data_IF_608846620597
#
_entry.id   IF_608846620597
#
_cell.length_a   1.000
_cell.length_b   1.000
_cell.length_c   1.000
_cell.angle_alpha   90.00
_cell.angle_beta   90.00
_cell.angle_gamma   90.00
#
_symmetry.space_group_name_H-M   'P 1'
#
loop_
_entity.id
_entity.type
_entity.pdbx_description
1 polymer ?
#
# COMPACT_ATOMS: atom_id res chain seq x y z
N UNK A 1 -11.58 -57.33 53.58
CA UNK A 1 -11.72 -57.19 54.78
C UNK A 1 -13.06 -55.54 54.69
N UNK A 2 -14.06 -55.70 53.98
CA UNK A 2 -15.27 -56.07 55.26
C UNK A 2 -15.52 -54.44 55.68
N UNK A 3 -16.23 -53.54 55.84
CA UNK A 3 -17.69 -54.34 55.60
C UNK A 3 -18.42 -53.11 55.94
N UNK A 4 -19.28 -52.82 55.09
CA UNK A 4 -21.19 -52.51 55.10
C UNK A 4 -21.08 -51.09 55.51
N UNK A 5 -22.46 -50.39 54.76
CA UNK A 5 -24.18 -50.56 54.80
C UNK A 5 -23.78 -49.19 56.14
N UNK A 6 -25.08 -48.74 55.82
CA UNK A 6 -26.72 -48.63 56.10
C UNK A 6 -26.94 -47.30 55.58
N UNK A 7 -27.93 -47.58 54.77
CA UNK A 7 -29.65 -46.98 54.23
C UNK A 7 -30.21 -46.10 55.45
N UNK A 8 -30.66 -44.69 55.05
CA UNK A 8 -32.12 -44.35 56.29
C UNK A 8 -32.57 -43.58 54.89
N UNK A 9 -34.11 -43.89 54.90
CA UNK A 9 -34.46 -43.28 54.14
C UNK A 9 -35.80 -42.48 54.85
N UNK A 10 -36.05 -41.41 54.81
CA UNK A 10 -36.91 -40.76 55.44
C UNK A 10 -37.91 -39.79 54.31
N UNK A 11 -38.98 -40.60 54.16
CA UNK A 11 -40.39 -39.61 53.73
C UNK A 11 -41.29 -38.46 54.89
N UNK A 12 -41.40 -36.96 54.67
CA UNK A 12 -42.29 -36.59 54.69
C UNK A 12 -42.98 -35.64 53.74
N UNK A 13 -44.27 -35.45 53.51
CA UNK A 13 -45.06 -34.64 52.29
C UNK A 13 -45.38 -33.42 52.97
N UNK A 14 -45.35 -32.78 51.81
CA UNK A 14 -46.35 -31.65 51.48
C UNK A 14 -46.66 -30.76 52.21
N UNK A 15 -46.24 -29.55 52.01
CA UNK A 15 -47.58 -28.53 51.89
C UNK A 15 -47.76 -27.15 51.05
N UNK A 16 -48.46 -27.29 50.08
CA UNK A 16 -48.57 -26.10 49.16
C UNK A 16 -48.28 -24.57 49.65
N UNK A 17 -47.96 -23.64 48.87
CA UNK A 17 -47.80 -22.22 48.74
C UNK A 17 -47.44 -21.40 47.69
N UNK A 18 -48.22 -21.40 46.27
CA UNK A 18 -48.19 -20.58 45.31
C UNK A 18 -47.09 -19.27 45.80
N UNK A 19 -46.33 -19.22 44.64
CA UNK A 19 -45.71 -18.23 44.69
C UNK A 19 -45.28 -18.01 43.46
N UNK A 20 -45.85 -17.54 42.56
CA UNK A 20 -45.28 -17.27 41.74
C UNK A 20 -44.58 -17.04 41.43
N UNK A 21 -43.65 -17.58 40.89
CA UNK A 21 -42.36 -16.80 40.04
C UNK A 21 -42.97 -16.21 39.12
N UNK A 22 -42.47 -15.17 39.12
CA UNK A 22 -42.14 -14.15 38.13
C UNK A 22 -41.09 -14.33 37.65
N UNK A 23 -41.21 -15.28 36.43
CA UNK A 23 -40.10 -15.40 35.34
C UNK A 23 -40.39 -14.15 34.56
N UNK A 24 -39.29 -13.57 35.61
CA UNK A 24 -38.33 -12.30 34.23
C UNK A 24 -38.02 -13.14 33.00
N UNK A 25 -38.62 -12.90 32.34
CA UNK A 25 -38.11 -13.01 30.52
C UNK A 25 -37.39 -11.81 30.55
N UNK A 26 -35.97 -12.14 30.13
CA UNK A 26 -35.20 -10.98 30.39
C UNK A 26 -35.47 -11.47 28.18
N UNK A 27 -36.55 -9.98 27.91
CA UNK A 27 -37.21 -10.28 26.32
C UNK A 27 -35.50 -9.98 26.28
N UNK A 28 -35.25 -10.84 25.07
CA UNK A 28 -33.84 -10.44 24.44
C UNK A 28 -33.50 -9.24 23.85
N UNK A 29 -32.75 -8.74 23.99
CA UNK A 29 -32.32 -7.12 24.06
C UNK A 29 -32.04 -6.81 22.32
N UNK A 30 -31.78 -7.98 21.66
CA UNK A 30 -31.55 -8.62 19.88
C UNK A 30 -32.67 -7.43 19.18
N UNK A 31 -34.06 -7.76 19.85
CA UNK A 31 -35.38 -7.34 18.62
C UNK A 31 -34.67 -5.64 18.53
N UNK A 32 -34.47 -4.91 19.33
CA UNK A 32 -33.94 -3.27 19.27
C UNK A 32 -32.51 -2.68 18.06
N UNK A 33 -32.17 -4.09 17.82
CA UNK A 33 -31.02 -3.55 16.89
C UNK A 33 -31.19 -4.23 15.90
N UNK A 34 -32.38 -3.96 15.33
CA UNK A 34 -32.36 -4.29 13.77
C UNK A 34 -33.10 -3.52 13.00
N UNK A 35 -32.90 -3.43 12.09
CA UNK A 35 -33.41 -2.75 10.76
C UNK A 35 -33.86 -3.60 9.58
N UNK A 36 -35.03 -3.41 9.13
CA UNK A 36 -35.24 -3.76 7.91
C UNK A 36 -35.47 -2.66 6.76
N UNK A 37 -34.25 -2.73 5.72
CA UNK A 37 -35.37 -2.24 4.79
C UNK A 37 -34.91 -2.43 3.31
N UNK A 38 -36.09 -2.37 2.46
CA UNK A 38 -35.98 -3.00 1.33
C UNK A 38 -34.78 -2.93 0.27
N UNK A 39 -34.26 -3.99 -0.49
CA UNK A 39 -33.10 -4.16 -1.50
C UNK A 39 -32.96 -2.65 -2.22
N UNK A 40 -34.39 -2.02 -3.20
CA UNK A 40 -34.39 -0.85 -3.75
C UNK A 40 -33.93 0.35 -3.33
N UNK A 41 -34.28 0.42 -1.53
CA UNK A 41 -34.14 1.46 -0.70
C UNK A 41 -32.52 1.26 -0.78
N UNK A 42 -31.93 0.13 -0.38
CA UNK A 42 -30.35 0.05 0.20
C UNK A 42 -29.51 0.19 -0.69
N UNK A 43 -30.20 0.23 -2.16
CA UNK A 43 -29.27 0.28 -3.38
C UNK A 43 -29.24 2.06 -3.65
N UNK A 44 -30.36 2.39 -3.98
CA UNK A 44 -30.69 3.97 -3.71
C UNK A 44 -29.33 4.92 -2.49
N UNK A 45 -29.52 4.42 -1.83
CA UNK A 45 -28.67 5.16 -0.49
C UNK A 45 -27.52 4.24 -0.30
N UNK A 46 -26.85 3.54 -1.59
CA UNK A 46 -25.65 2.82 -1.62
C UNK A 46 -25.03 2.04 -0.35
N UNK A 47 -25.87 1.36 0.47
CA UNK A 47 -25.49 0.65 1.28
C UNK A 47 -25.05 -0.44 0.45
N UNK A 48 -23.63 -1.11 0.89
CA UNK A 48 -23.02 -2.54 -0.16
C UNK A 48 -22.39 -3.19 0.86
N UNK A 49 -22.89 -4.08 1.21
CA UNK A 49 -22.43 -5.55 1.88
C UNK A 49 -21.37 -6.34 1.47
N UNK A 50 -20.38 -6.92 2.19
CA UNK A 50 -19.26 -8.12 2.08
C UNK A 50 -19.15 -9.11 2.62
N UNK A 51 -18.62 -10.16 2.08
CA UNK A 51 -18.28 -11.33 2.65
C UNK A 51 -17.33 -11.41 3.44
N UNK A 52 -17.35 -11.54 5.09
CA UNK A 52 -16.41 -11.41 6.25
C UNK A 52 -15.73 -13.00 5.81
N UNK A 53 -14.03 -12.77 6.36
CA UNK A 53 -13.09 -13.73 6.17
C UNK A 53 -11.60 -13.35 6.42
N UNK A 54 -11.00 -14.40 5.77
CA UNK A 54 -9.49 -14.52 5.52
C UNK A 54 -8.87 -13.03 5.00
N UNK A 55 -8.14 -12.29 5.82
CA UNK A 55 -7.30 -10.86 5.01
C UNK A 55 -6.10 -10.98 5.18
N UNK A 56 -5.31 -10.44 4.60
CA UNK A 56 -3.81 -9.93 5.03
C UNK A 56 -4.32 -8.41 5.44
N UNK A 57 -4.24 -8.59 6.74
CA UNK A 57 -3.69 -7.10 7.09
C UNK A 57 -2.20 -6.50 7.34
N UNK A 58 -2.12 -5.18 6.03
CA UNK A 58 -1.06 -4.92 6.36
C UNK A 58 -0.62 -3.36 6.74
N UNK A 59 0.77 -3.20 7.12
CA UNK A 59 0.85 -2.09 7.79
C UNK A 59 2.07 -1.16 6.98
N UNK A 60 1.25 -0.24 6.63
CA UNK A 60 2.25 0.69 5.78
C UNK A 60 2.85 1.82 6.26
N UNK A 61 4.09 2.22 5.76
CA UNK A 61 4.67 3.73 6.15
C UNK A 61 4.60 4.29 4.97
N UNK A 62 4.29 6.02 4.85
CA UNK A 62 4.37 7.03 3.65
C UNK A 62 5.54 7.43 3.65
N UNK A 63 6.56 7.68 2.58
CA UNK A 63 7.31 8.07 2.04
C UNK A 63 7.65 9.25 0.62
N UNK A 64 8.22 9.85 0.69
CA UNK A 64 7.79 10.57 -0.35
C UNK A 64 9.62 10.54 -1.09
N UNK A 65 9.91 10.60 -2.17
CA UNK A 65 11.09 11.02 -2.69
C UNK A 65 11.01 11.30 -4.63
N UNK A 66 11.95 10.83 -5.18
CA UNK A 66 12.07 11.04 -6.57
C UNK A 66 12.78 10.13 -7.66
N UNK A 67 12.23 9.86 -8.73
CA UNK A 67 13.14 8.82 -9.30
C UNK A 67 14.32 9.41 -9.99
N UNK A 68 15.01 8.76 -10.09
CA UNK A 68 16.73 8.97 -10.73
C UNK A 68 17.40 8.32 -11.85
N UNK A 69 18.58 8.57 -12.41
CA UNK A 69 18.83 7.44 -13.33
C UNK A 69 20.34 6.96 -12.13
N UNK A 70 20.49 5.61 -12.57
CA UNK A 70 21.42 4.79 -12.02
C UNK A 70 23.20 5.38 -12.24
N UNK A 71 24.39 5.49 -12.06
CA UNK A 71 25.05 6.28 -12.36
C UNK A 71 25.83 5.26 -13.87
N UNK A 72 25.21 3.94 -13.77
CA UNK A 72 25.34 2.87 -14.55
C UNK A 72 24.88 3.09 -15.98
N UNK A 73 23.98 4.56 -15.64
CA UNK A 73 22.94 4.40 -16.77
C UNK A 73 23.04 5.57 -17.51
N UNK A 74 24.25 6.43 -16.87
CA UNK A 74 24.76 7.70 -17.63
C UNK A 74 26.18 7.88 -17.88
N UNK A 75 26.42 7.85 -19.26
CA UNK A 75 28.04 8.19 -19.48
C UNK A 75 28.05 9.32 -20.19
N UNK A 76 29.48 9.83 -19.64
CA UNK A 76 29.90 11.15 -20.14
C UNK A 76 31.28 10.85 -21.06
N UNK A 77 30.95 10.94 -22.59
CA UNK A 77 31.76 10.10 -23.21
C UNK A 77 32.92 11.93 -23.83
N UNK A 78 34.05 11.62 -23.77
CA UNK A 78 35.11 12.19 -24.18
C UNK A 78 36.08 12.14 -25.48
N UNK A 79 36.72 12.81 -25.92
CA UNK A 79 37.47 12.63 -27.09
C UNK A 79 38.49 11.50 -25.87
N UNK A 80 39.33 10.69 -26.70
CA UNK A 80 40.60 9.57 -26.20
C UNK A 80 41.91 10.65 -26.49
N UNK A 81 41.63 11.29 -27.44
CA UNK A 81 43.20 12.65 -27.24
C UNK A 81 42.77 13.34 -27.68
N UNK A 82 43.18 15.01 -27.62
CA UNK A 82 43.36 16.28 -28.31
C UNK A 82 43.81 16.30 -29.38
N UNK A 83 42.33 17.12 -29.95
CA UNK A 83 42.46 17.46 -31.20
C UNK A 83 40.98 18.06 -31.97
N UNK A 84 41.24 17.71 -33.58
CA UNK A 84 40.56 19.20 -33.87
C UNK A 84 39.13 17.80 -34.53
N UNK A 85 37.80 18.16 -33.80
CA UNK A 85 36.66 17.76 -34.27
C UNK A 85 36.39 17.75 -35.73
N UNK A 86 36.44 16.61 -36.72
CA UNK A 86 36.31 17.02 -38.06
C UNK A 86 34.55 16.23 -38.52
N UNK A 87 34.18 15.99 -37.77
CA UNK A 87 32.49 15.49 -38.09
C UNK A 87 32.10 15.21 -36.52
N UNK A 88 30.20 15.68 -36.40
CA UNK A 88 29.28 15.29 -35.72
C UNK A 88 28.16 14.41 -36.20
N UNK A 89 27.95 13.55 -35.46
CA UNK A 89 27.37 12.85 -36.27
C UNK A 89 25.36 12.21 -34.96
N UNK A 90 26.33 12.51 -34.13
CA UNK A 90 24.84 12.67 -32.93
C UNK A 90 24.39 14.12 -32.61
N UNK A 91 23.32 14.83 -32.46
CA UNK A 91 22.19 15.68 -31.88
C UNK A 91 21.67 14.85 -30.86
N UNK A 92 21.21 15.91 -29.50
CA UNK A 92 20.53 16.00 -28.52
C UNK A 92 18.97 15.15 -28.85
N UNK A 93 18.35 14.51 -28.32
CA UNK A 93 17.44 13.33 -28.42
C UNK A 93 17.42 12.41 -29.08
N UNK A 94 18.68 12.42 -30.33
CA UNK A 94 19.00 10.73 -30.78
C UNK A 94 19.44 9.88 -29.93
N UNK A 95 18.49 8.98 -30.16
CA UNK A 95 18.50 7.28 -29.85
C UNK A 95 19.89 6.78 -30.31
N UNK A 96 20.60 6.17 -29.28
CA UNK A 96 21.85 5.57 -30.23
C UNK A 96 22.05 4.22 -29.17
N UNK A 97 22.86 3.37 -30.10
CA UNK A 97 23.26 2.05 -29.67
C UNK A 97 24.80 1.91 -28.89
N UNK A 98 25.16 1.08 -28.16
CA UNK A 98 26.37 0.68 -27.90
C UNK A 98 27.58 0.59 -29.08
N UNK A 99 28.66 1.47 -29.69
CA UNK A 99 29.00 1.26 -30.64
C UNK A 99 28.57 2.73 -31.72
N UNK A 100 27.90 3.15 -31.50
CA UNK A 100 27.36 4.16 -32.63
C UNK A 100 28.29 5.43 -32.87
N UNK A 101 28.56 5.65 -33.76
CA UNK A 101 29.43 6.90 -34.25
C UNK A 101 29.23 8.51 -34.06
N UNK A 102 29.62 9.37 -32.73
CA UNK A 102 29.02 10.05 -32.65
C UNK A 102 30.03 11.13 -33.04
N UNK A 103 31.12 10.99 -33.42
CA UNK A 103 32.10 12.05 -33.81
C UNK A 103 33.19 11.65 -34.76
N UNK A 104 34.16 12.51 -35.24
CA UNK A 104 35.46 11.83 -36.06
C UNK A 104 36.15 13.27 -35.39
N UNK A 105 37.59 13.07 -34.55
CA UNK A 105 38.39 13.66 -34.21
C UNK A 105 40.24 13.00 -34.99
N UNK A 106 40.20 14.37 -35.40
CA UNK A 106 41.89 14.37 -35.91
C UNK A 106 42.87 14.60 -34.48
N UNK A 107 43.67 13.63 -34.36
CA UNK A 107 44.38 13.71 -33.23
C UNK A 107 45.84 15.01 -33.41
N UNK A 108 45.99 15.83 -32.75
CA UNK A 108 46.51 16.87 -32.57
C UNK A 108 48.39 16.16 -32.81
N UNK A 109 48.71 14.71 -32.09
CA UNK A 109 50.06 14.52 -32.19
C UNK A 109 50.07 13.52 -33.55
N UNK A 110 49.38 12.78 -33.93
CA UNK A 110 49.33 12.17 -34.97
C UNK A 110 48.72 12.08 -36.04
N UNK A 111 48.11 13.26 -36.43
CA UNK A 111 46.87 13.91 -37.93
C UNK A 111 45.96 12.16 -38.49
N UNK A 112 46.30 11.38 -37.18
CA UNK A 112 45.29 10.40 -37.24
C UNK A 112 43.83 10.69 -36.92
N UNK A 113 42.88 10.22 -37.90
CA UNK A 113 41.39 10.63 -37.33
C UNK A 113 41.09 9.60 -36.87
N UNK A 114 40.48 9.80 -35.62
CA UNK A 114 39.48 8.31 -34.68
C UNK A 114 38.34 8.46 -34.09
N UNK A 115 37.49 7.53 -34.36
CA UNK A 115 36.02 7.63 -33.85
C UNK A 115 36.01 8.06 -32.41
N UNK A 116 34.62 8.84 -32.32
CA UNK A 116 34.05 9.08 -30.90
C UNK A 116 33.18 8.09 -30.86
N UNK A 117 32.73 7.37 -30.04
CA UNK A 117 31.64 6.29 -30.38
C UNK A 117 30.76 5.78 -28.39
N UNK A 118 29.45 6.02 -28.77
CA UNK A 118 28.74 5.20 -27.63
C UNK A 118 28.90 4.30 -27.01
N UNK A 119 29.47 4.70 -25.68
CA UNK A 119 29.66 3.40 -24.36
C UNK A 119 28.23 3.03 -24.46
N UNK A 120 27.46 3.12 -24.26
CA UNK A 120 26.29 2.91 -23.78
C UNK A 120 25.05 3.13 -24.69
N UNK A 121 23.99 2.50 -24.81
CA UNK A 121 22.65 2.49 -25.38
C UNK A 121 22.09 4.02 -25.17
N UNK A 122 21.10 4.94 -25.41
CA UNK A 122 20.29 5.65 -25.07
C UNK A 122 20.26 6.87 -25.45
N UNK A 123 19.76 7.88 -25.05
CA UNK A 123 19.72 9.15 -25.76
C UNK A 123 20.33 10.19 -25.10
N UNK A 124 20.90 11.17 -26.16
CA UNK A 124 21.87 11.41 -26.33
C UNK A 124 21.51 13.26 -25.51
N UNK A 125 21.89 13.38 -24.09
CA UNK A 125 20.72 14.01 -23.33
C UNK A 125 21.60 15.91 -23.24
N UNK A 126 23.05 15.54 -24.00
CA UNK A 126 24.06 16.57 -23.63
C UNK A 126 24.81 16.73 -25.06
N UNK A 127 24.99 17.48 -25.89
CA UNK A 127 26.13 17.80 -26.65
C UNK A 127 26.77 19.11 -26.68
N UNK A 128 28.27 19.02 -26.59
CA UNK A 128 29.19 20.15 -26.44
C UNK A 128 30.20 19.71 -27.56
N UNK A 129 29.81 18.86 -28.43
CA UNK A 129 30.73 19.03 -29.86
C UNK A 129 30.24 19.65 -30.97
N UNK A 130 31.35 20.51 -31.76
CA UNK A 130 31.13 20.88 -32.89
C UNK A 130 32.00 20.88 -33.74
N UNK A 131 31.74 21.08 -35.03
CA UNK A 131 33.00 20.85 -36.14
C UNK A 131 33.66 21.78 -36.19
N UNK A 132 34.61 21.75 -36.31
CA UNK A 132 35.65 22.84 -36.23
C UNK A 132 36.38 22.96 -35.12
N UNK A 133 35.62 22.55 -33.78
CA UNK A 133 36.40 22.86 -32.47
C UNK A 133 37.12 21.91 -31.90
N UNK A 134 38.27 22.51 -30.98
CA UNK A 134 39.29 21.62 -30.70
C UNK A 134 38.67 20.69 -29.43
N UNK A 135 39.39 19.49 -29.33
CA UNK A 135 38.61 18.60 -27.89
C UNK A 135 40.24 18.70 -27.22
N UNK A 136 40.13 18.93 -25.81
CA UNK A 136 41.26 18.85 -25.12
C UNK A 136 40.24 18.21 -23.20
N UNK A 137 39.73 17.82 -23.11
CA UNK A 137 39.31 17.03 -22.30
C UNK A 137 37.99 16.78 -21.42
N UNK A 138 37.16 18.44 -22.33
CA UNK A 138 35.66 18.17 -21.84
C UNK A 138 34.94 17.42 -22.02
N UNK A 139 33.52 16.93 -21.97
CA UNK A 139 32.59 16.39 -22.04
C UNK A 139 32.00 16.51 -23.54
N UNK A 140 32.11 15.56 -24.73
CA UNK A 140 31.28 15.79 -26.01
C UNK A 140 30.15 15.58 -26.01
N UNK A 141 29.65 14.22 -25.41
CA UNK A 141 27.97 14.17 -25.33
C UNK A 141 27.86 13.82 -24.02
N UNK A 142 26.58 13.67 -23.89
CA UNK A 142 25.88 13.01 -22.16
C UNK A 142 25.09 12.05 -22.98
N UNK A 143 25.31 10.35 -22.54
CA UNK A 143 23.73 9.56 -22.86
C UNK A 143 23.41 9.40 -21.95
N UNK A 144 22.28 9.26 -21.52
CA UNK A 144 21.26 8.46 -20.58
C UNK A 144 20.52 7.33 -20.82
N UNK A 145 20.15 6.15 -20.08
CA UNK A 145 19.48 5.24 -20.66
C UNK A 145 17.89 5.49 -20.05
N UNK A 146 17.28 5.41 -20.25
CA UNK A 146 16.18 5.65 -19.23
C UNK A 146 14.99 4.21 -19.28
N UNK A 147 15.54 3.43 -19.66
CA UNK A 147 15.00 1.93 -19.16
C UNK A 147 14.90 1.85 -17.86
N UNK A 148 15.77 2.08 -17.00
CA UNK A 148 15.85 1.26 -15.51
C UNK A 148 15.97 2.52 -15.31
N UNK A 149 15.15 2.80 -13.76
CA UNK A 149 14.91 3.96 -12.89
C UNK A 149 15.37 3.54 -11.68
N UNK A 150 15.61 4.64 -10.59
CA UNK A 150 15.49 4.01 -9.31
C UNK A 150 14.80 4.73 -8.39
N UNK A 151 13.82 4.70 -7.76
CA UNK A 151 12.82 5.76 -6.96
C UNK A 151 13.85 5.96 -5.40
N UNK A 152 13.91 6.66 -5.06
CA UNK A 152 15.20 7.17 -3.99
C UNK A 152 13.96 8.38 -2.93
N UNK A 153 13.66 7.01 -1.64
CA UNK A 153 12.45 7.38 -0.74
C UNK A 153 13.11 7.60 0.26
N UNK A 154 12.29 9.04 0.93
CA UNK A 154 13.27 9.55 2.27
C UNK A 154 12.88 8.89 3.20
N UNK A 155 13.38 8.30 4.42
CA UNK A 155 13.73 7.18 5.11
C UNK A 155 14.00 8.33 6.30
N UNK A 156 13.18 8.40 7.48
CA UNK A 156 13.64 9.93 8.16
C UNK A 156 13.87 8.81 9.62
N UNK A 157 14.52 9.56 10.53
CA UNK A 157 14.94 8.47 12.07
C UNK A 157 13.52 7.76 12.71
N UNK A 158 12.91 7.99 12.32
CA UNK A 158 11.56 7.66 13.25
C UNK A 158 11.02 6.50 12.51
N UNK A 159 11.14 6.11 11.26
CA UNK A 159 11.05 5.38 10.33
C UNK A 159 12.03 4.16 10.19
N UNK A 160 13.29 4.58 10.04
CA UNK A 160 14.34 3.48 10.10
C UNK A 160 14.61 2.01 10.47
N UNK A 161 13.54 2.26 11.77
CA UNK A 161 14.22 0.85 12.79
C UNK A 161 13.10 -0.36 11.54
N UNK A 162 12.18 0.36 11.06
CA UNK A 162 11.21 -0.64 10.56
C UNK A 162 11.19 -0.80 9.13
N UNK A 163 12.09 0.30 8.86
CA UNK A 163 11.99 0.27 7.15
C UNK A 163 13.67 -0.82 6.55
N UNK A 164 13.44 -1.88 5.59
CA UNK A 164 14.55 -2.73 5.60
C UNK A 164 14.73 -3.17 4.22
N UNK A 165 15.73 -3.51 3.68
CA UNK A 165 15.50 -4.02 2.30
C UNK A 165 15.29 -5.36 2.05
N UNK A 166 14.41 -5.59 0.94
CA UNK A 166 13.19 -6.95 1.05
C UNK A 166 12.08 -6.62 1.14
N UNK A 167 11.39 -5.27 1.84
CA UNK A 167 10.42 -4.84 1.98
C UNK A 167 9.45 -4.37 0.55
N UNK A 168 8.01 -4.73 0.97
CA UNK A 168 7.36 -4.64 -0.56
C UNK A 168 6.93 -3.00 -0.18
N UNK A 169 7.02 -2.37 -1.60
CA UNK A 169 6.68 -0.89 -1.85
C UNK A 169 5.23 -0.91 -2.78
N UNK A 170 4.74 -0.14 -2.35
CA UNK A 170 3.51 0.99 -3.31
C UNK A 170 3.89 1.98 -4.32
N UNK A 171 3.96 2.03 -5.21
CA UNK A 171 4.36 3.53 -5.70
C UNK A 171 3.58 4.11 -6.75
N UNK A 172 3.16 5.43 -6.02
CA UNK A 172 2.20 6.30 -6.93
C UNK A 172 3.38 7.39 -7.50
N UNK A 173 3.24 7.11 -9.30
CA UNK A 173 4.40 8.16 -9.91
C UNK A 173 3.33 8.55 -10.84
N UNK A 174 3.30 9.96 -11.32
CA UNK A 174 2.22 10.76 -11.92
C UNK A 174 1.10 9.80 -12.39
N UNK A 175 0.45 9.46 -11.40
CA UNK A 175 -0.74 8.94 -11.12
C UNK A 175 -0.94 7.21 -11.52
N UNK A 176 0.44 6.78 -12.04
CA UNK A 176 0.41 5.42 -11.95
C UNK A 176 0.80 4.67 -10.89
N UNK A 177 0.13 3.24 -10.62
CA UNK A 177 0.32 2.89 -9.22
C UNK A 177 1.85 2.06 -9.63
N UNK A 178 2.95 1.77 -9.06
CA UNK A 178 4.25 0.58 -9.84
C UNK A 178 4.25 0.01 -8.53
N UNK A 179 4.19 -1.32 -8.69
CA UNK A 179 4.57 -2.10 -7.10
C UNK A 179 6.54 -2.23 -7.53
N UNK A 180 7.33 -2.16 -6.12
CA UNK A 180 8.28 -2.67 -6.28
C UNK A 180 9.13 -2.84 -4.99
N UNK A 181 10.45 -3.62 -4.66
CA UNK A 181 10.75 -3.70 -3.43
C UNK A 181 12.16 -3.01 -3.04
N UNK A 182 12.29 -3.25 -2.10
CA UNK A 182 13.49 -2.07 -1.49
C UNK A 182 14.83 -2.56 -1.88
N UNK A 183 15.43 -2.40 -2.73
CA UNK A 183 16.70 -2.59 -3.21
C UNK A 183 18.18 -2.83 -1.72
N UNK A 184 18.11 -1.37 -1.80
CA UNK A 184 19.51 -0.79 -0.53
C UNK A 184 18.97 0.59 0.13
N UNK A 185 19.33 0.28 0.83
CA UNK A 185 19.09 1.49 1.68
C UNK A 185 20.69 2.53 2.14
N UNK A 186 20.17 3.76 1.53
CA UNK A 186 21.86 4.11 1.46
C UNK A 186 21.65 5.37 2.55
N UNK A 187 22.97 5.72 3.28
CA UNK A 187 22.78 7.14 4.34
C UNK A 187 23.29 8.38 3.86
N UNK A 188 22.60 9.29 3.26
CA UNK A 188 23.11 10.64 2.80
C UNK A 188 23.50 11.50 3.77
N UNK A 189 25.10 11.85 3.00
CA UNK A 189 25.61 12.53 3.31
C UNK A 189 25.16 14.01 3.89
N UNK A 190 25.00 14.27 5.23
CA UNK A 190 24.85 16.07 5.82
C UNK A 190 23.42 15.87 5.49
N UNK A 191 22.52 15.13 5.59
CA UNK A 191 21.04 14.57 5.41
C UNK A 191 20.59 14.35 6.48
N UNK A 192 18.86 14.62 7.21
CA UNK A 192 18.39 14.12 8.12
C UNK A 192 17.77 12.44 8.11
N UNK A 193 18.30 12.07 6.78
CA UNK A 193 17.39 10.83 6.27
C UNK A 193 18.01 9.50 5.39
N UNK A 194 17.94 8.78 5.41
CA UNK A 194 18.72 7.74 4.40
C UNK A 194 17.64 7.93 3.29
N UNK A 195 18.46 7.12 2.27
CA UNK A 195 17.73 6.78 0.80
C UNK A 195 17.22 5.41 0.91
N UNK A 196 15.88 5.11 0.62
CA UNK A 196 15.38 3.70 0.39
C UNK A 196 15.66 3.44 -1.27
N UNK A 197 16.42 2.86 -1.81
CA UNK A 197 16.29 2.42 -3.53
C UNK A 197 15.56 1.35 -3.78
N UNK A 198 14.48 1.96 -4.61
CA UNK A 198 13.61 0.86 -5.75
C UNK A 198 14.02 0.57 -6.66
N UNK A 199 14.22 -0.25 -7.60
CA UNK A 199 14.52 -0.08 -8.92
C UNK A 199 13.09 -0.50 -10.22
N UNK A 200 12.73 0.55 -10.88
CA UNK A 200 11.81 0.14 -11.73
C UNK A 200 12.23 0.11 -12.99
N UNK A 201 11.18 -1.06 -13.87
CA UNK A 201 11.66 -1.00 -15.27
C UNK A 201 10.66 0.16 -15.89
N UNK A 202 11.15 0.61 -16.81
CA UNK A 202 10.62 1.78 -17.70
C UNK A 202 10.15 1.85 -18.68
N UNK A 203 10.33 0.51 -19.25
CA UNK A 203 9.97 0.11 -20.41
C UNK A 203 8.16 0.62 -20.94
N UNK A 204 8.27 1.37 -21.86
CA UNK A 204 6.55 1.69 -21.96
C UNK A 204 5.91 2.89 -20.98
N UNK A 205 6.50 3.17 -19.73
CA UNK A 205 6.27 3.68 -18.74
C UNK A 205 5.55 5.27 -19.00
N UNK A 206 6.65 6.03 -19.71
CA UNK A 206 6.81 7.10 -19.83
C UNK A 206 7.44 8.17 -18.59
N UNK A 207 8.26 7.20 -17.95
CA UNK A 207 8.90 7.81 -16.47
C UNK A 207 10.04 8.89 -16.39
N UNK A 208 10.51 10.12 -15.88
CA UNK A 208 11.54 10.43 -16.26
C UNK A 208 12.18 10.92 -15.23
N UNK A 209 13.61 11.04 -15.01
CA UNK A 209 14.06 11.49 -13.61
C UNK A 209 13.96 13.12 -13.28
N UNK A 210 13.58 12.96 -11.74
CA UNK A 210 13.07 14.29 -11.19
C UNK A 210 11.59 13.93 -10.98
N UNK A 211 10.98 13.04 -11.51
CA UNK A 211 9.43 12.74 -11.39
C UNK A 211 9.28 12.52 -9.48
N UNK A 212 8.13 13.58 -9.11
CA UNK A 212 7.66 13.20 -7.62
C UNK A 212 7.46 11.30 -7.55
N UNK A 213 7.85 10.88 -6.09
CA UNK A 213 7.48 9.74 -6.02
C UNK A 213 6.56 9.97 -4.32
N UNK A 214 5.18 9.50 -4.34
CA UNK A 214 5.03 8.93 -2.93
C UNK A 214 4.97 7.32 -3.08
N UNK A 215 5.20 6.68 -2.23
CA UNK A 215 5.14 5.59 -1.46
C UNK A 215 4.45 5.12 -0.49
N UNK A 216 4.12 3.45 -0.45
CA UNK A 216 3.88 3.06 0.55
C UNK A 216 4.51 1.75 0.93
N UNK A 217 5.56 1.99 1.96
CA UNK A 217 6.45 1.00 2.57
C UNK A 217 5.33 0.31 3.22
N UNK A 218 5.76 -1.31 2.83
CA UNK A 218 4.81 -2.36 3.56
C UNK A 218 5.56 -2.77 4.83
N UNK A 219 5.85 -2.60 5.64
CA UNK A 219 6.43 -2.59 7.22
C UNK A 219 6.13 -3.95 7.91
N UNK A 220 4.83 -4.44 7.70
CA UNK A 220 4.63 -5.71 7.72
C UNK A 220 3.13 -6.26 7.39
N UNK A 221 2.77 -7.48 7.58
CA UNK A 221 2.02 -7.83 6.93
C UNK A 221 1.22 -9.13 7.77
N UNK A 222 -0.14 -9.22 8.57
CA UNK A 222 -0.24 -10.75 9.59
C UNK A 222 -1.47 -11.10 8.97
N UNK A 223 -1.91 -12.38 8.47
CA UNK A 223 -3.03 -12.73 8.20
C UNK A 223 -3.67 -13.23 9.42
N UNK A 224 -5.24 -12.68 8.60
CA UNK A 224 -5.92 -13.05 10.08
C UNK A 224 -7.49 -13.80 9.77
N UNK A 225 -7.69 -14.50 10.33
CA UNK A 225 -8.79 -15.75 9.84
C UNK A 225 -10.61 -14.95 9.64
N UNK A 226 -10.57 -13.41 9.95
CA UNK A 226 -11.69 -12.97 10.04
C UNK A 226 -11.41 -11.62 10.24
N UNK A 227 -11.51 -11.06 8.79
CA UNK A 227 -11.44 -9.14 9.38
C UNK A 227 -12.69 -8.48 8.91
N UNK A 228 -13.19 -7.50 8.97
CA UNK A 228 -14.10 -6.38 8.33
C UNK A 228 -13.34 -5.16 7.95
N UNK A 229 -13.82 -4.54 6.68
CA UNK A 229 -13.36 -3.18 6.49
C UNK A 229 -13.72 -1.91 7.70
N UNK A 230 -12.59 -0.97 7.52
CA UNK A 230 -12.54 -0.34 8.37
C UNK A 230 -13.80 0.61 8.33
N UNK A 231 -14.32 0.98 7.31
CA UNK A 231 -15.78 1.75 7.21
C UNK A 231 -16.82 0.97 7.62
N UNK A 232 -16.80 -0.16 7.99
CA UNK A 232 -18.14 -1.18 7.91
C UNK A 232 -18.28 -0.77 9.63
N UNK A 233 -17.12 -0.39 10.43
CA UNK A 233 -17.18 -0.18 11.83
C UNK A 233 -18.35 0.58 12.33
N UNK A 234 -18.94 1.04 13.36
CA UNK A 234 -19.94 1.39 13.82
C UNK A 234 -19.90 1.02 15.54
N UNK A 235 -20.53 2.71 15.97
CA UNK A 235 -20.37 2.37 17.14
C UNK A 235 -22.02 2.48 17.92
N UNK A 236 -22.58 1.54 18.95
CA UNK A 236 -23.82 1.94 18.95
C UNK A 236 -24.08 1.18 20.74
N UNK A 237 -24.75 2.50 21.80
CA UNK A 237 -24.75 2.02 22.67
C UNK A 237 -23.36 2.09 23.49
N UNK A 238 -22.16 2.64 22.84
CA UNK A 238 -20.62 2.42 23.21
C UNK A 238 -20.49 1.01 22.87
N UNK A 239 -20.45 0.02 22.25
CA UNK A 239 -20.17 -0.74 22.00
C UNK A 239 -20.24 -0.78 20.24
N UNK A 240 -18.95 -1.16 20.05
CA UNK A 240 -18.10 -1.02 18.54
C UNK A 240 -18.57 -2.51 17.87
N UNK A 241 -19.55 -2.59 16.69
CA UNK A 241 -19.68 -3.57 15.63
C UNK A 241 -20.31 -3.02 14.36
N UNK A 242 -20.44 -3.72 13.66
CA UNK A 242 -21.06 -4.28 12.11
C UNK A 242 -22.16 -4.87 12.29
N UNK A 243 -23.15 -3.96 11.12
CA UNK A 243 -24.75 -4.16 10.42
C UNK A 243 -24.51 -5.76 9.58
N UNK A 244 -24.72 -6.96 10.63
CA UNK A 244 -24.54 -7.94 9.74
C UNK A 244 -25.89 -8.27 8.61
N UNK A 245 -25.99 -8.82 7.51
CA UNK A 245 -27.48 -8.39 6.85
C UNK A 245 -27.24 -10.05 6.35
N UNK A 246 -28.88 -10.16 6.39
CA UNK A 246 -29.76 -11.63 6.53
C UNK A 246 -31.15 -11.10 6.09
N UNK A 247 -31.33 -11.83 4.42
CA UNK A 247 -32.61 -11.92 4.15
C UNK A 247 -33.78 -10.49 4.35
N UNK A 248 -32.58 -8.81 3.94
CA UNK A 248 -33.36 -7.97 4.18
C UNK A 248 -33.43 -6.95 5.31
N UNK A 249 -32.76 -8.06 6.50
CA UNK A 249 -32.93 -7.37 7.98
C UNK A 249 -31.52 -7.55 8.10
N UNK A 250 -30.96 -6.29 9.31
CA UNK A 250 -29.74 -5.81 9.48
C UNK A 250 -29.57 -5.39 10.71
N UNK A 251 -28.49 -6.47 11.05
CA UNK A 251 -28.62 -6.54 12.98
C UNK A 251 -27.33 -6.20 13.00
N UNK A 252 -27.19 -5.20 13.84
CA UNK A 252 -26.17 -4.33 14.82
C UNK A 252 -25.39 -5.89 15.74
N UNK A 253 -24.04 -6.03 15.24
CA UNK A 253 -23.51 -7.09 16.03
C UNK A 253 -22.15 -6.64 16.29
N UNK A 254 -22.32 -7.05 18.06
CA UNK A 254 -20.56 -6.23 18.65
C UNK A 254 -20.00 -7.12 18.79
N UNK A 255 -18.77 -6.49 18.21
CA UNK A 255 -17.35 -7.06 18.06
C UNK A 255 -16.12 -7.08 19.11
N UNK A 256 -15.89 -8.23 19.04
CA UNK A 256 -14.43 -7.89 19.83
C UNK A 256 -13.17 -7.69 18.71
N UNK A 257 -12.53 -7.18 18.73
CA UNK A 257 -11.74 -6.60 17.67
C UNK A 257 -10.45 -6.80 18.10
N UNK A 258 -9.68 -6.99 17.26
CA UNK A 258 -7.87 -7.72 17.37
C UNK A 258 -7.01 -6.48 16.37
N UNK A 259 -5.99 -7.35 16.00
CA UNK A 259 -5.16 -5.93 15.06
C UNK A 259 -6.01 -5.09 13.66
N UNK A 260 -5.44 -3.82 13.54
CA UNK A 260 -5.99 -2.81 12.70
C UNK A 260 -4.78 -2.77 11.97
N UNK A 261 -5.19 -2.64 10.16
CA UNK A 261 -4.20 -2.11 9.58
C UNK A 261 -5.49 -0.43 8.94
N UNK A 262 -5.24 -0.09 7.77
CA UNK A 262 -5.13 0.97 7.19
C UNK A 262 -6.21 0.95 6.46
N UNK A 263 -6.92 -0.83 6.12
CA UNK A 263 -8.50 -1.02 5.39
C UNK A 263 -8.93 -2.19 6.24
N UNK A 264 -8.87 -2.68 7.13
CA UNK A 264 -9.15 -3.81 7.81
C UNK A 264 -8.69 -3.80 9.41
N UNK A 265 -9.80 -4.38 9.90
CA UNK A 265 -9.57 -4.84 11.88
C UNK A 265 -9.83 -6.37 11.56
N UNK A 266 -9.24 -6.68 12.18
CA UNK A 266 -9.20 -8.33 12.99
C UNK A 266 -10.46 -8.10 13.91
N UNK A 267 -11.72 -9.26 13.63
CA UNK A 267 -12.46 -9.69 14.06
C UNK A 267 -12.02 -11.32 15.31
N UNK A 268 -12.07 -10.92 16.48
CA UNK A 268 -12.03 -11.89 17.63
C UNK A 268 -13.25 -12.51 17.74
N UNK A 269 -14.21 -12.18 17.75
CA UNK A 269 -15.49 -12.93 18.22
C UNK A 269 -16.75 -11.69 17.52
N UNK A 270 -17.97 -12.26 17.31
CA UNK A 270 -18.89 -11.68 16.92
C UNK A 270 -19.45 -11.82 15.65
N UNK A 271 -18.79 -12.06 14.49
CA UNK A 271 -18.85 -12.78 13.20
C UNK A 271 -18.12 -13.68 13.22
N UNK A 272 -18.18 -15.11 12.20
CA UNK A 272 -17.66 -15.98 11.45
C UNK A 272 -17.43 -15.84 10.31
N UNK A 273 -16.66 -16.50 9.50
CA UNK A 273 -16.75 -16.79 8.04
C UNK A 273 -17.39 -15.91 7.65
N UNK A 274 -17.30 -16.16 6.50
CA UNK A 274 -18.69 -16.36 5.23
C UNK A 274 -20.12 -15.54 5.54
N UNK A 275 -19.71 -14.64 6.72
CA UNK A 275 -20.65 -13.42 7.09
C UNK A 275 -21.41 -12.47 6.49
N UNK A 276 -22.52 -11.98 5.69
CA UNK A 276 -22.67 -10.77 4.73
C UNK A 276 -22.85 -9.68 6.03
N UNK A 277 -21.93 -8.89 5.57
CA UNK A 277 -21.66 -7.35 6.33
C UNK A 277 -21.69 -6.39 5.78
N UNK A 278 -22.58 -5.14 6.60
CA UNK A 278 -22.10 -3.49 5.41
C UNK A 278 -20.99 -3.47 5.59
N UNK A 279 -20.35 -3.00 4.56
CA UNK A 279 -19.19 -2.48 4.34
C UNK A 279 -18.77 -1.37 4.05
N UNK A 280 -20.22 -0.82 3.41
CA UNK A 280 -19.97 0.90 3.15
C UNK A 280 -22.00 1.68 3.76
N UNK A 281 -21.29 2.90 4.20
CA UNK A 281 -22.89 3.61 4.55
C UNK A 281 -23.25 2.78 5.45
N UNK A 282 -22.80 2.01 5.95
CA UNK A 282 -23.64 1.76 7.58
C UNK A 282 -24.05 2.60 8.71
N UNK A 283 -23.73 3.85 8.92
CA UNK A 283 -23.63 5.16 9.49
C UNK A 283 -25.09 5.17 9.15
N UNK A 284 -25.79 4.90 7.84
CA UNK A 284 -27.11 4.92 7.66
C UNK A 284 -28.17 4.31 8.72
N UNK A 285 -28.12 2.51 8.79
CA UNK A 285 -28.24 1.87 9.46
C UNK A 285 -28.33 2.14 10.78
N UNK A 286 -27.41 2.75 11.76
CA UNK A 286 -27.28 3.12 12.69
C UNK A 286 -27.99 4.45 12.68
N UNK A 287 -28.19 5.29 12.26
CA UNK A 287 -29.33 6.78 12.34
C UNK A 287 -30.90 6.21 12.23
N UNK A 288 -30.77 5.44 11.85
CA UNK A 288 -32.44 4.87 11.37
C UNK A 288 -32.31 3.76 12.82
N UNK A 289 -32.11 3.11 13.59
CA UNK A 289 -32.25 2.63 14.56
C UNK A 289 -32.38 3.96 15.48
N UNK A 290 -31.34 4.46 15.82
CA UNK A 290 -31.22 5.62 16.98
C UNK A 290 -32.51 6.99 16.50
N UNK A 291 -32.97 6.63 15.74
CA UNK A 291 -34.31 7.30 15.41
C UNK A 291 -35.24 6.44 15.76
N UNK A 292 -35.86 5.14 15.89
CA UNK A 292 -36.48 4.18 16.17
C UNK A 292 -36.83 4.68 17.66
N UNK A 293 -35.44 4.17 18.30
CA UNK A 293 -35.59 4.00 19.85
C UNK A 293 -35.91 5.56 20.41
N UNK A 294 -35.43 6.90 19.85
CA UNK A 294 -36.06 8.03 20.40
C UNK A 294 -37.72 8.22 20.14
N UNK A 295 -38.23 7.25 19.05
CA UNK A 295 -39.86 7.81 19.14
C UNK A 295 -40.51 6.84 20.03
N UNK A 296 -39.89 5.60 20.61
CA UNK A 296 -40.54 4.78 21.46
C UNK A 296 -40.08 5.32 22.93
N UNK A 297 -39.47 6.25 23.16
CA UNK A 297 -39.15 6.46 24.35
C UNK A 297 -40.02 7.84 24.76
N UNK A 298 -41.19 8.37 24.37
CA UNK A 298 -41.73 9.26 24.19
C UNK A 298 -43.68 8.52 24.33
#
# INVERSE_FOLDING_TARGET
>A
MTVHNILLTVLLSAIAGGXXAEENHKLDDHSLRATHILPTLANQLGITTQLSGVKVLKHTLVSYGTLTTGAEQLSHVRARYTGLIKTVHGSVGDSVKAGDLLAEVESNESLNQYPVRAPIAGTIIQRHANNGEVTQNQVLFSIANFDTLWAELRIYPAQQRQVKPGLNVSMNVNAQIISGQIAHIIPELNKPYQLARVQLQNHDMGLFPGSLVEAQVIVDETSVAVAVVNTALQTLDGETGVFVHHNGQYTFTPLALGLRSDQFTEVISGIGVNEDYVAQNSYLLKAELEKSEAEHNH
#
